data_IF_154081501987
#
_entry.id   IF_154081501987
#
_cell.length_a   1.000
_cell.length_b   1.000
_cell.length_c   1.000
_cell.angle_alpha   90.00
_cell.angle_beta   90.00
_cell.angle_gamma   90.00
#
_symmetry.space_group_name_H-M   'P 1'
#
loop_
_entity.id
_entity.type
_entity.pdbx_description
1 polymer ?
#
# COMPACT_ATOMS: atom_id res chain seq x y z
N UNK A 1 -4.86 -16.06 -4.30
CA UNK A 1 -3.60 -15.79 -4.10
C UNK A 1 -3.04 -14.44 -4.16
N UNK A 2 -2.93 -13.89 -3.28
CA UNK A 2 -1.58 -12.21 -3.97
C UNK A 2 -0.58 -12.51 -3.98
N UNK A 3 -0.13 -12.63 -5.10
CA UNK A 3 0.90 -12.05 -5.72
C UNK A 3 1.54 -10.71 -5.29
N UNK A 4 2.77 -11.01 -4.08
CA UNK A 4 3.23 -9.46 -3.75
C UNK A 4 4.23 -9.83 -4.60
N UNK A 5 4.55 -8.10 -5.06
CA UNK A 5 6.25 -7.82 -5.88
C UNK A 5 7.06 -7.34 -5.04
N UNK A 6 8.43 -7.34 -5.74
CA UNK A 6 9.07 -6.73 -4.72
C UNK A 6 9.42 -5.33 -5.11
N UNK A 7 9.38 -4.63 -4.58
CA UNK A 7 10.47 -3.19 -4.97
C UNK A 7 11.77 -2.83 -4.01
N UNK A 8 12.94 -2.50 -4.66
CA UNK A 8 14.23 -2.37 -4.08
C UNK A 8 14.62 -0.65 -4.48
N UNK A 9 15.42 -0.14 -3.36
CA UNK A 9 15.80 0.97 -3.47
C UNK A 9 15.23 2.40 -2.88
N UNK A 10 15.82 3.38 -1.91
CA UNK A 10 15.26 3.83 -1.57
C UNK A 10 14.30 4.91 -2.68
N UNK A 11 15.00 5.39 -3.69
CA UNK A 11 13.86 6.13 -4.34
C UNK A 11 12.60 5.55 -5.16
N UNK A 12 12.38 4.29 -5.42
CA UNK A 12 11.50 3.13 -5.83
C UNK A 12 10.35 3.27 -4.31
N UNK A 13 10.48 3.19 -3.77
CA UNK A 13 10.20 2.81 -1.85
C UNK A 13 9.47 3.97 -1.86
N UNK A 14 10.14 5.14 -1.61
CA UNK A 14 9.85 6.62 -1.11
C UNK A 14 8.93 7.46 -1.97
N UNK A 15 9.08 7.10 -3.78
CA UNK A 15 7.80 7.34 -4.67
C UNK A 15 6.93 6.62 -4.57
N UNK A 16 6.90 5.34 -3.78
CA UNK A 16 5.80 4.13 -3.96
C UNK A 16 4.87 4.64 -2.80
N UNK A 17 5.53 5.14 -1.38
CA UNK A 17 4.76 5.19 -0.15
C UNK A 17 3.87 6.83 -0.64
N UNK A 18 4.45 7.80 -1.30
CA UNK A 18 4.26 9.20 -1.14
C UNK A 18 3.04 8.98 -2.81
N UNK A 19 3.03 8.01 -3.46
CA UNK A 19 1.98 7.66 -4.12
C UNK A 19 0.82 7.22 -3.77
N UNK A 20 1.09 5.96 -3.07
CA UNK A 20 -0.02 5.31 -2.70
C UNK A 20 0.55 4.47 -1.47
N UNK A 21 0.27 4.91 -0.46
CA UNK A 21 0.97 4.16 1.31
C UNK A 21 0.09 2.49 1.41
N UNK A 22 -0.88 2.34 0.43
CA UNK A 22 -1.96 1.50 0.74
C UNK A 22 -1.48 0.58 0.12
N UNK A 23 -0.77 0.19 -0.95
CA UNK A 23 -0.15 -0.94 -1.39
C UNK A 23 0.96 -1.20 -1.13
N UNK A 24 1.57 -0.44 -0.11
CA UNK A 24 2.85 -1.14 0.47
C UNK A 24 2.74 -1.85 1.93
N UNK A 25 2.96 -3.35 1.91
CA UNK A 25 2.37 -4.04 2.40
C UNK A 25 3.41 -3.58 4.42
N UNK A 26 5.23 -4.09 3.72
CA UNK A 26 5.96 -4.09 4.92
C UNK A 26 7.37 -3.26 3.55
N UNK A 27 8.33 -2.91 4.55
CA UNK A 27 9.42 -2.50 4.44
C UNK A 27 10.37 -3.46 5.24
N UNK A 28 11.48 -3.84 4.45
CA UNK A 28 12.41 -3.78 4.82
C UNK A 28 13.82 -3.47 4.92
N UNK A 29 14.42 -3.12 6.12
CA UNK A 29 15.69 -1.98 5.81
C UNK A 29 16.97 -3.09 6.53
N UNK A 30 17.87 -2.57 6.17
CA UNK A 30 19.10 -3.24 6.66
C UNK A 30 19.40 -2.75 8.04
N UNK A 31 19.49 -3.51 9.15
CA UNK A 31 19.78 -3.30 10.42
C UNK A 31 21.10 -2.19 10.57
N UNK A 32 22.18 -2.72 9.65
CA UNK A 32 23.55 -2.06 9.68
C UNK A 32 23.80 -0.68 9.27
N UNK A 33 22.21 -0.11 8.66
CA UNK A 33 22.46 1.22 8.12
C UNK A 33 21.93 2.31 9.14
N UNK A 34 22.39 2.94 9.50
CA UNK A 34 21.75 4.21 10.16
C UNK A 34 21.76 5.66 9.38
N UNK A 35 22.36 5.66 8.22
CA UNK A 35 22.27 6.78 7.66
C UNK A 35 21.21 8.21 7.39
N UNK A 36 21.16 9.00 7.16
CA UNK A 36 20.28 10.51 6.60
C UNK A 36 19.51 9.21 5.91
N UNK A 37 19.54 8.70 4.55
CA UNK A 37 18.35 8.36 3.49
C UNK A 37 17.29 7.33 4.92
N UNK A 38 18.15 6.84 5.22
CA UNK A 38 17.01 5.31 6.04
C UNK A 38 16.59 6.52 7.33
N UNK A 39 16.86 7.05 8.10
CA UNK A 39 16.22 7.79 8.62
C UNK A 39 15.09 8.86 8.10
N UNK A 40 14.96 9.57 7.31
CA UNK A 40 14.34 9.84 6.27
C UNK A 40 12.88 9.35 6.06
N UNK A 41 13.81 8.18 5.23
CA UNK A 41 12.64 6.77 4.85
C UNK A 41 11.76 6.22 6.77
N UNK A 42 12.63 5.86 7.58
CA UNK A 42 11.67 5.42 8.18
C UNK A 42 10.76 6.51 8.70
N UNK A 43 10.75 7.69 8.92
CA UNK A 43 9.91 8.70 9.22
C UNK A 43 8.53 8.99 7.91
N UNK A 44 9.13 8.74 7.11
CA UNK A 44 8.02 8.48 5.67
C UNK A 44 7.17 6.93 5.89
N UNK A 45 7.64 6.31 6.24
CA UNK A 45 7.04 5.02 7.10
C UNK A 45 6.54 5.06 8.36
N UNK A 46 6.51 6.06 8.98
CA UNK A 46 5.77 5.69 10.51
C UNK A 46 4.65 7.13 10.02
N UNK A 47 4.92 7.93 9.17
CA UNK A 47 3.88 9.17 8.93
C UNK A 47 2.70 8.33 8.40
N UNK A 48 2.84 7.30 7.30
CA UNK A 48 1.89 6.56 6.20
C UNK A 48 1.80 5.62 7.18
N UNK A 49 2.02 5.29 8.67
CA UNK A 49 2.14 4.27 9.33
C UNK A 49 1.81 2.57 8.50
N UNK A 50 2.48 2.49 7.70
CA UNK A 50 3.44 1.34 6.96
C UNK A 50 3.98 0.76 7.89
N UNK A 51 3.88 -0.58 7.77
CA UNK A 51 4.80 -1.61 8.65
C UNK A 51 6.44 -1.80 8.18
N UNK A 52 6.86 -1.78 9.06
CA UNK A 52 8.28 -1.79 8.65
C UNK A 52 9.17 -3.25 9.17
N UNK A 53 10.54 -3.36 9.24
CA UNK A 53 11.08 -4.67 9.96
C UNK A 53 12.67 -4.23 9.30
N UNK A 54 13.66 -4.77 10.64
CA UNK A 54 15.22 -4.38 10.35
C UNK A 54 15.45 -5.98 9.80
N UNK A 55 16.07 -5.94 9.26
CA UNK A 55 16.71 -7.31 8.39
C UNK A 55 18.20 -7.17 7.54
N UNK A 56 18.73 -8.37 8.32
CA UNK A 56 20.11 -8.59 7.66
C UNK A 56 20.35 -8.39 5.74
N UNK A 57 21.61 -7.66 5.61
CA UNK A 57 21.51 -7.94 4.30
C UNK A 57 21.17 -9.36 3.64
N UNK A 58 22.56 -10.13 4.19
CA UNK A 58 21.74 -11.43 3.44
C UNK A 58 20.55 -11.59 2.63
N UNK A 59 19.58 -11.58 3.77
CA UNK A 59 17.94 -11.85 3.51
C UNK A 59 17.70 -10.42 2.84
N UNK A 60 17.93 -9.66 2.82
CA UNK A 60 17.84 -8.71 1.84
C UNK A 60 18.27 -9.02 0.35
N UNK A 61 19.37 -9.49 0.31
CA UNK A 61 20.03 -10.21 -1.11
C UNK A 61 18.90 -11.23 -1.80
N UNK A 62 18.97 -12.14 -0.65
CA UNK A 62 17.67 -13.17 -0.67
C UNK A 62 16.47 -12.73 -1.77
N UNK A 63 15.98 -11.63 -0.60
CA UNK A 63 14.88 -11.37 -1.40
C UNK A 63 14.43 -10.54 -2.76
N UNK A 64 15.63 -10.34 -3.39
CA UNK A 64 16.05 -9.18 -4.65
C UNK A 64 16.79 -10.03 -5.35
N UNK A 65 17.22 -11.60 -5.68
CA UNK A 65 17.79 -12.41 -5.86
C UNK A 65 19.13 -11.78 -6.77
N UNK A 66 19.95 -10.93 -5.82
CA UNK A 66 21.02 -10.33 -6.05
C UNK A 66 21.53 -8.94 -6.59
N UNK A 67 20.20 -8.75 -7.19
CA UNK A 67 20.00 -7.15 -7.16
C UNK A 67 20.72 -5.79 -6.34
N UNK A 68 20.67 -4.96 -6.90
CA UNK A 68 20.92 -3.77 -5.83
C UNK A 68 20.03 -2.77 -5.22
N UNK A 69 19.85 -3.53 -3.99
CA UNK A 69 18.61 -2.83 -3.30
C UNK A 69 18.80 -1.70 -2.15
N UNK A 70 20.37 -1.28 -2.04
CA UNK A 70 20.52 -0.34 -1.21
C UNK A 70 20.20 -0.21 0.02
N UNK A 71 19.88 -1.44 0.47
CA UNK A 71 19.63 -2.14 1.89
C UNK A 71 17.96 -1.72 2.54
N UNK A 72 17.67 -1.57 1.11
CA UNK A 72 15.89 -1.17 1.66
C UNK A 72 14.83 -2.32 0.42
N UNK A 73 14.03 -3.10 0.69
CA UNK A 73 13.02 -3.62 0.25
C UNK A 73 12.10 -3.96 0.59
N UNK A 74 11.10 -3.61 -0.14
CA UNK A 74 9.17 -3.53 -0.14
C UNK A 74 8.38 -4.39 -0.52
N UNK A 75 7.70 -4.98 -0.10
CA UNK A 75 6.28 -5.88 -0.81
C UNK A 75 5.48 -4.84 -0.93
N UNK A 76 4.88 -5.37 -2.54
CA UNK A 76 3.77 -4.45 -2.41
C UNK A 76 2.75 -4.77 -3.04
N UNK A 77 1.58 -4.93 -2.56
CA UNK A 77 0.32 -5.98 -2.81
C UNK A 77 -0.33 -5.05 -4.44
N UNK A 78 -0.22 -6.44 -5.42
CA UNK A 78 -0.63 -6.31 -6.52
C UNK A 78 -2.08 -6.23 -6.78
N UNK A 79 -2.86 -6.68 -5.94
CA UNK A 79 -4.39 -6.81 -5.50
C UNK A 79 -4.92 -5.60 -5.62
N UNK A 80 -3.84 -4.95 -4.58
CA UNK A 80 -4.71 -3.48 -3.82
C UNK A 80 -4.31 -2.12 -5.24
N UNK A 81 -3.10 -2.41 -6.48
CA UNK A 81 -2.86 -1.62 -7.20
C UNK A 81 -3.45 -1.79 -8.11
N UNK A 82 -4.36 -3.17 -8.47
CA UNK A 82 -5.67 -2.91 -9.54
C UNK A 82 -7.11 -2.35 -9.64
N UNK A 83 -7.35 -1.08 -10.42
CA UNK A 83 -7.98 -0.47 -10.58
C UNK A 83 -9.74 -1.64 -11.10
N UNK A 84 -10.12 -1.54 -10.06
CA UNK A 84 -11.44 -2.05 -10.63
C UNK A 84 -12.64 -1.40 -10.37
N UNK A 85 -13.83 -1.55 -11.11
CA UNK A 85 -14.82 -1.05 -11.29
C UNK A 85 -15.92 -1.43 -10.26
N UNK A 86 -16.56 -0.48 -9.62
CA UNK A 86 -17.82 -1.43 -9.22
C UNK A 86 -18.64 -2.27 -9.77
N UNK A 87 -18.90 -2.42 -11.06
CA UNK A 87 -19.36 -3.24 -12.22
C UNK A 87 -18.96 -4.41 -11.69
N UNK A 88 -17.47 -4.49 -11.48
CA UNK A 88 -16.73 -5.86 -11.95
C UNK A 88 -16.89 -6.17 -10.57
N UNK A 89 -16.43 -5.88 -9.29
CA UNK A 89 -17.13 -5.96 -8.09
C UNK A 89 -18.51 -6.90 -8.17
N UNK A 90 -19.71 -6.06 -8.73
CA UNK A 90 -21.17 -6.63 -8.44
C UNK A 90 -20.97 -8.05 -9.31
N UNK A 91 -20.70 -7.88 -10.91
CA UNK A 91 -20.70 -8.88 -11.36
C UNK A 91 -19.82 -10.21 -10.57
N UNK A 92 -18.50 -9.97 -10.05
CA UNK A 92 -18.08 -11.18 -9.44
C UNK A 92 -18.75 -11.58 -7.96
N UNK A 93 -19.50 -10.88 -7.41
CA UNK A 93 -20.16 -11.42 -6.24
C UNK A 93 -21.34 -11.45 -6.64
N UNK A 94 -22.51 -11.80 -7.72
CA UNK A 94 -23.94 -11.63 -7.84
C UNK A 94 -24.68 -12.54 -6.87
N UNK A 95 -23.77 -13.27 -6.42
CA UNK A 95 -24.32 -14.42 -5.33
C UNK A 95 -24.58 -14.26 -3.98
N UNK A 96 -23.76 -12.89 -3.59
CA UNK A 96 -24.25 -12.22 -1.81
C UNK A 96 -24.35 -10.86 -2.27
N UNK A 97 -24.90 -10.58 -0.88
CA UNK A 97 -24.75 -9.35 -0.32
C UNK A 97 -23.32 -8.36 -0.02
N UNK A 98 -23.08 -7.10 -0.73
CA UNK A 98 -22.15 -6.71 -0.88
C UNK A 98 -21.99 -5.35 0.18
N UNK A 99 -21.06 -4.62 0.81
CA UNK A 99 -21.08 -3.59 1.57
C UNK A 99 -20.32 -2.78 1.31
N UNK A 100 -19.99 -1.57 1.06
CA UNK A 100 -19.07 -0.98 0.38
C UNK A 100 -18.91 0.28 1.46
N UNK A 101 -17.95 0.79 1.45
CA UNK A 101 -17.40 2.21 2.22
C UNK A 101 -17.57 3.30 1.36
N UNK A 102 -18.14 4.41 1.32
CA UNK A 102 -18.05 5.74 0.33
C UNK A 102 -17.33 6.82 1.10
N UNK A 103 -16.08 6.80 1.11
CA UNK A 103 -15.28 7.98 1.82
C UNK A 103 -15.52 9.55 1.10
N UNK A 104 -16.15 10.35 1.32
CA UNK A 104 -16.19 11.73 0.58
C UNK A 104 -15.39 12.77 1.48
N UNK A 105 -14.47 13.37 0.34
CA UNK A 105 -13.41 14.29 1.04
C UNK A 105 -12.25 14.12 1.87
N UNK A 106 -12.43 12.95 1.66
CA UNK A 106 -10.84 12.78 2.61
C UNK A 106 -9.51 12.90 1.91
N UNK A 107 -8.82 14.16 2.35
CA UNK A 107 -7.39 14.69 1.16
C UNK A 107 -6.17 14.03 2.06
N UNK A 108 -5.77 13.32 3.40
CA UNK A 108 -4.78 13.08 3.88
C UNK A 108 -4.79 11.14 3.61
N UNK A 109 -3.72 11.08 2.78
CA UNK A 109 -3.21 9.82 2.52
C UNK A 109 -3.36 8.69 4.47
N UNK A 110 -2.92 9.76 5.45
CA UNK A 110 -2.67 9.03 7.13
C UNK A 110 -4.04 8.35 7.40
N UNK A 111 -5.09 9.23 6.69
CA UNK A 111 -6.92 8.80 7.43
C UNK A 111 -7.38 8.14 6.54
N UNK A 112 -7.10 8.29 4.95
CA UNK A 112 -7.36 7.30 3.88
C UNK A 112 -7.16 5.49 4.67
N UNK A 113 -5.50 5.24 5.43
CA UNK A 113 -5.01 4.02 5.73
C UNK A 113 -6.13 4.06 6.82
N UNK A 114 -6.16 4.82 7.71
CA UNK A 114 -7.05 4.27 8.74
C UNK A 114 -8.39 3.79 8.27
N UNK A 115 -9.35 4.67 7.88
CA UNK A 115 -10.50 4.09 7.17
C UNK A 115 -10.21 2.72 6.31
N UNK A 116 -9.39 2.50 5.51
CA UNK A 116 -9.06 1.09 5.31
C UNK A 116 -8.94 0.22 6.00
N UNK A 117 -8.33 0.48 7.23
CA UNK A 117 -7.94 -0.83 8.03
C UNK A 117 -9.42 -0.86 8.78
N UNK A 118 -10.09 -0.02 9.08
CA UNK A 118 -11.55 -0.54 9.71
C UNK A 118 -12.80 -1.02 9.03
N UNK A 119 -12.53 -0.53 7.41
CA UNK A 119 -13.38 -1.73 6.23
C UNK A 119 -13.14 -2.99 6.81
N UNK A 120 -11.45 -3.03 6.51
CA UNK A 120 -11.35 -4.98 6.37
C UNK A 120 -11.68 -5.33 7.85
N UNK A 121 -11.54 -4.81 9.03
CA UNK A 121 -12.10 -5.36 10.58
C UNK A 121 -13.83 -5.07 10.72
N UNK A 122 -14.45 -4.52 9.73
CA UNK A 122 -15.69 -4.44 9.23
C UNK A 122 -16.46 -5.49 8.60
N UNK A 123 -15.72 -5.73 7.62
CA UNK A 123 -15.93 -6.76 6.46
C UNK A 123 -16.54 -6.38 5.38
N UNK A 124 -16.34 -4.45 4.97
CA UNK A 124 -16.56 -3.86 3.94
C UNK A 124 -15.94 -4.88 2.69
N UNK A 125 -16.75 -4.89 1.78
CA UNK A 125 -16.09 -5.29 0.54
C UNK A 125 -15.09 -4.55 -0.32
N UNK A 126 -15.59 -3.21 -0.67
CA UNK A 126 -14.76 -2.92 -1.14
C UNK A 126 -14.85 -0.87 -0.11
N UNK A 127 -13.76 -0.14 -0.77
CA UNK A 127 -13.52 0.80 -0.22
C UNK A 127 -13.63 2.24 -1.59
N UNK A 128 -14.41 2.71 -1.62
CA UNK A 128 -15.06 3.69 -2.78
C UNK A 128 -14.30 5.61 -2.41
N UNK A 129 -13.58 6.17 -2.77
CA UNK A 129 -12.72 7.22 -2.60
C UNK A 129 -12.40 7.77 -3.75
N UNK A 130 -12.62 9.35 -3.66
CA UNK A 130 -12.04 10.33 -4.26
C UNK A 130 -10.81 10.19 -4.93
N UNK A 131 -10.36 9.98 -6.83
CA UNK A 131 -9.04 9.86 -7.15
C UNK A 131 -8.65 11.21 -7.19
N UNK A 132 -7.43 11.68 -6.20
CA UNK A 132 -6.48 12.75 -5.89
C UNK A 132 -7.47 13.65 -5.85
N UNK A 133 -6.98 14.76 -5.48
CA UNK A 133 -7.88 16.24 -5.11
C UNK A 133 -8.49 16.79 -6.60
N UNK A 134 -8.71 15.93 -7.70
CA UNK A 134 -9.20 16.34 -8.60
C UNK A 134 -11.05 16.97 -8.75
N UNK A 135 -11.17 17.59 -8.38
CA UNK A 135 -12.65 17.92 -8.75
C UNK A 135 -13.16 16.99 -10.31
N UNK A 136 -13.82 16.06 -9.77
CA UNK A 136 -14.70 15.49 -10.68
C UNK A 136 -14.88 14.17 -10.35
N UNK A 137 -16.01 13.06 -11.02
CA UNK A 137 -16.51 12.06 -10.70
C UNK A 137 -15.42 10.58 -10.83
N UNK A 138 -14.19 11.04 -10.51
CA UNK A 138 -12.91 9.85 -10.84
C UNK A 138 -13.18 9.38 -9.21
N UNK A 139 -13.90 7.95 -9.14
CA UNK A 139 -13.56 7.38 -7.52
C UNK A 139 -12.71 6.19 -8.16
N UNK A 140 -12.06 6.34 -7.02
CA UNK A 140 -11.17 4.83 -6.89
C UNK A 140 -11.46 3.68 -5.88
N UNK A 141 -11.95 2.68 -6.34
CA UNK A 141 -12.78 1.58 -5.74
C UNK A 141 -11.27 1.04 -5.56
N UNK A 142 -11.38 0.67 -4.10
CA UNK A 142 -10.30 -0.54 -3.53
C UNK A 142 -11.23 -1.91 -2.91
N UNK A 143 -10.58 -3.01 -3.49
CA UNK A 143 -10.92 -4.42 -3.19
C UNK A 143 -10.45 -4.51 -1.99
N UNK A 144 -11.48 -4.62 -0.76
CA UNK A 144 -11.11 -5.31 0.72
C UNK A 144 -11.03 -6.61 0.55
N UNK A 145 -11.21 -7.04 0.12
CA UNK A 145 -11.59 -8.65 0.91
C UNK A 145 -9.78 -9.64 0.01
#
# INVERSE_FOLDING_TARGET
MSMDKKIYGFHSITSQIRLDPLVVKEVFIDEARSDGRVNDLIKLIKANEVKFHLSTKDRLDGMVSGNKHQGVVALISEALNKYVTIEDIIEENHNKTLLFLILDGIVDPHNLGACFRVADAMGVDALICPKDNAVGLNATVRNVA
#
